data_IF_473177461256
#
_entry.id   IF_473177461256
#
_cell.length_a   1.000
_cell.length_b   1.000
_cell.length_c   1.000
_cell.angle_alpha   90.00
_cell.angle_beta   90.00
_cell.angle_gamma   90.00
#
_symmetry.space_group_name_H-M   'P 1'
#
loop_
_entity.id
_entity.type
_entity.pdbx_description
1 polymer ?
#
# COMPACT_ATOMS: atom_id res chain seq x y z
N UNK A 1 10.50 10.69 -10.48
CA UNK A 1 10.77 9.61 -9.16
C UNK A 1 9.91 10.86 -8.79
N UNK A 2 9.45 10.65 -7.89
CA UNK A 2 8.51 11.72 -6.89
C UNK A 2 9.15 11.23 -5.24
N UNK A 3 10.02 12.07 -4.56
CA UNK A 3 10.44 12.08 -3.20
C UNK A 3 9.48 12.38 -2.28
N UNK A 4 8.51 11.45 -1.01
CA UNK A 4 7.87 11.56 -0.76
C UNK A 4 8.31 12.77 0.25
N UNK A 5 9.61 12.85 0.62
CA UNK A 5 9.93 13.80 2.03
C UNK A 5 9.30 14.98 0.90
N UNK A 6 9.05 15.56 -0.17
CA UNK A 6 9.33 16.46 -1.07
C UNK A 6 8.24 17.00 -1.42
N UNK A 7 7.11 16.81 -1.28
CA UNK A 7 5.74 17.25 -2.17
C UNK A 7 5.79 18.49 -0.88
N UNK A 8 6.20 19.88 -1.00
CA UNK A 8 5.19 20.82 -0.17
C UNK A 8 4.18 20.80 -0.49
N UNK A 9 3.02 21.35 0.24
CA UNK A 9 1.70 21.43 0.02
C UNK A 9 1.23 22.41 -1.32
N UNK A 10 2.34 23.79 -1.27
CA UNK A 10 2.43 23.74 -2.88
C UNK A 10 2.66 23.09 -4.22
N UNK A 11 3.40 22.46 -4.06
CA UNK A 11 3.56 21.37 -5.06
C UNK A 11 2.91 20.51 -5.58
N UNK A 12 1.93 19.93 -4.58
CA UNK A 12 0.94 19.05 -3.98
C UNK A 12 -0.05 19.44 -4.98
N UNK A 13 -0.23 20.59 -4.59
CA UNK A 13 -1.66 21.17 -4.93
C UNK A 13 -1.21 22.09 -6.48
N UNK A 14 -0.40 22.59 -6.61
CA UNK A 14 -0.02 22.67 -8.27
C UNK A 14 0.21 21.79 -9.45
N UNK A 15 0.67 20.47 -8.75
CA UNK A 15 0.65 19.50 -9.67
C UNK A 15 -0.28 18.24 -9.83
N UNK A 16 -0.73 18.22 -8.96
CA UNK A 16 -2.30 17.06 -8.47
C UNK A 16 -3.51 17.71 -8.12
N UNK A 17 -3.55 19.07 -8.36
CA UNK A 17 -4.79 19.75 -7.26
C UNK A 17 -5.32 19.56 -6.34
N UNK A 18 -4.62 18.58 -5.70
CA UNK A 18 -4.77 18.04 -4.03
C UNK A 18 -4.30 18.80 -2.67
N UNK A 19 -4.76 18.56 -1.64
CA UNK A 19 -4.74 19.11 -0.52
C UNK A 19 -3.64 18.06 0.40
N UNK A 20 -2.72 18.39 0.77
CA UNK A 20 -2.12 17.28 1.80
C UNK A 20 -1.40 18.44 2.89
N UNK A 21 -1.50 17.61 4.07
CA UNK A 21 -0.81 18.10 5.14
C UNK A 21 0.66 17.76 5.24
N UNK A 22 1.57 18.27 5.90
CA UNK A 22 2.70 17.82 6.32
C UNK A 22 2.46 17.51 8.01
N UNK A 23 1.58 18.36 8.71
CA UNK A 23 1.67 17.64 9.90
C UNK A 23 1.27 16.58 10.34
N UNK A 24 0.43 16.13 9.07
CA UNK A 24 -0.33 14.80 9.67
C UNK A 24 0.36 13.23 9.04
N UNK A 25 0.79 12.21 10.35
CA UNK A 25 1.45 11.39 10.45
C UNK A 25 0.95 10.58 9.13
N UNK A 26 0.37 10.51 8.70
CA UNK A 26 -0.01 9.81 7.17
C UNK A 26 0.38 10.28 5.77
N UNK A 27 1.20 11.19 6.06
CA UNK A 27 1.68 11.73 4.84
C UNK A 27 2.39 11.20 3.81
N UNK A 28 2.86 10.12 3.81
CA UNK A 28 3.17 8.81 3.41
C UNK A 28 2.07 7.99 2.53
N UNK A 29 0.97 7.80 3.10
CA UNK A 29 -0.19 6.65 2.82
C UNK A 29 -1.02 8.25 2.03
N UNK A 30 -0.86 9.59 2.44
CA UNK A 30 -1.88 10.66 1.37
C UNK A 30 -1.11 10.62 0.23
N UNK A 31 0.50 10.78 0.32
CA UNK A 31 1.24 10.88 -1.18
C UNK A 31 0.63 9.74 -1.60
N UNK A 32 0.98 8.36 -1.60
CA UNK A 32 0.47 7.38 -2.33
C UNK A 32 -0.76 7.79 -3.17
N UNK A 33 -1.61 7.55 -2.00
CA UNK A 33 -2.96 7.55 -2.46
C UNK A 33 -3.12 8.85 -3.54
N UNK A 34 -2.41 9.78 -3.97
CA UNK A 34 -2.64 11.08 -4.57
C UNK A 34 -2.29 10.10 -5.72
N UNK A 35 -1.03 9.92 -6.04
CA UNK A 35 -0.48 9.57 -6.74
C UNK A 35 -1.34 8.36 -7.85
N UNK A 36 -2.03 7.43 -6.93
CA UNK A 36 -3.10 6.90 -7.60
C UNK A 36 -4.14 7.51 -8.12
N UNK A 37 -4.67 8.31 -7.64
CA UNK A 37 -5.26 9.04 -8.28
C UNK A 37 -4.96 9.88 -9.56
N UNK A 38 -4.12 10.47 -9.21
CA UNK A 38 -3.24 10.95 -10.57
C UNK A 38 -3.45 10.00 -11.89
N UNK A 39 -3.06 8.83 -11.18
CA UNK A 39 -2.71 7.75 -12.29
C UNK A 39 -4.22 7.23 -12.74
N UNK A 40 -5.36 6.95 -11.72
CA UNK A 40 -6.57 6.52 -12.25
C UNK A 40 -7.32 7.84 -13.43
N UNK A 41 -7.05 9.25 -13.22
CA UNK A 41 -7.71 10.26 -14.08
C UNK A 41 -6.96 10.32 -15.55
N UNK A 42 -5.43 10.04 -15.51
CA UNK A 42 -4.73 9.77 -16.69
C UNK A 42 -5.17 8.92 -17.68
N UNK A 43 -5.03 7.65 -16.65
CA UNK A 43 -6.41 6.47 -17.66
C UNK A 43 -7.37 6.68 -18.18
N UNK A 44 -8.14 7.40 -16.82
CA UNK A 44 -9.49 7.50 -17.55
C UNK A 44 -9.55 8.89 -18.97
N UNK A 45 -8.42 9.27 -18.83
CA UNK A 45 -8.49 10.66 -20.35
C UNK A 45 -8.66 10.01 -21.58
N UNK A 46 -7.68 8.20 -21.28
CA UNK A 46 -7.96 7.68 -22.43
C UNK A 46 -8.76 6.23 -22.81
N UNK A 47 -9.66 6.40 -22.16
CA UNK A 47 -11.11 5.17 -21.86
C UNK A 47 -10.54 4.16 -21.33
N UNK A 48 -9.66 4.27 -19.66
CA UNK A 48 -9.00 3.27 -19.38
C UNK A 48 -9.24 3.20 -17.52
N UNK A 49 -9.47 2.61 -17.49
CA UNK A 49 -9.50 2.11 -15.99
C UNK A 49 -8.32 1.73 -15.45
N UNK A 50 -7.73 1.79 -13.55
CA UNK A 50 -6.92 1.50 -12.99
C UNK A 50 -7.31 0.26 -11.76
N UNK A 51 -6.72 -0.61 -11.79
CA UNK A 51 -6.95 -1.44 -10.30
C UNK A 51 -5.78 -1.34 -9.95
N UNK A 52 -5.56 -0.89 -8.89
CA UNK A 52 -4.31 -0.93 -7.98
C UNK A 52 -4.49 -1.85 -6.93
N UNK A 53 -2.90 -2.92 -7.47
CA UNK A 53 -2.60 -3.84 -6.79
C UNK A 53 -1.94 -4.30 -5.40
N UNK A 54 -0.81 -2.97 -5.85
CA UNK A 54 0.29 -3.35 -4.98
C UNK A 54 0.85 -1.75 -4.46
N UNK A 55 0.93 -1.39 -3.31
CA UNK A 55 1.76 -0.15 -3.23
C UNK A 55 2.96 -0.12 -2.11
N UNK A 56 4.03 0.25 -1.92
CA UNK A 56 5.21 0.10 -1.40
C UNK A 56 5.79 1.41 -1.23
N UNK A 57 6.08 2.02 0.12
CA UNK A 57 6.94 2.91 0.31
C UNK A 57 7.96 2.49 1.57
N UNK A 58 9.26 1.97 1.19
CA UNK A 58 10.16 1.12 2.27
C UNK A 58 10.30 2.41 3.23
N UNK A 59 10.24 2.09 4.72
CA UNK A 59 10.87 2.85 5.98
C UNK A 59 12.22 3.52 4.95
N UNK A 60 12.79 4.74 5.97
CA UNK A 60 13.83 5.42 5.37
C UNK A 60 14.53 5.69 3.54
N UNK A 61 13.57 5.41 2.60
CA UNK A 61 13.39 5.91 1.10
C UNK A 61 12.37 6.99 0.81
N UNK A 62 13.14 7.67 -0.21
CA UNK A 62 12.15 8.48 -0.55
C UNK A 62 11.54 8.32 -2.00
N UNK A 63 11.33 6.94 -2.05
CA UNK A 63 10.18 6.23 -3.59
C UNK A 63 9.07 5.69 -2.71
N UNK A 64 8.19 5.71 -3.84
CA UNK A 64 6.72 4.83 -3.67
C UNK A 64 6.88 4.36 -4.99
N UNK A 65 6.28 2.83 -4.66
CA UNK A 65 6.06 1.86 -5.95
C UNK A 65 4.68 1.67 -5.90
N UNK A 66 3.71 1.89 -6.96
CA UNK A 66 2.56 1.60 -7.07
C UNK A 66 2.28 0.36 -8.33
N UNK A 67 2.26 -0.61 -8.15
CA UNK A 67 1.86 -1.41 -9.41
C UNK A 67 0.33 -1.30 -9.55
N UNK A 68 -0.07 -1.67 -10.69
CA UNK A 68 -1.14 -1.84 -11.43
C UNK A 68 -1.34 -2.12 -12.55
N UNK A 69 -3.05 -2.90 -12.11
CA UNK A 69 -3.38 -3.32 -14.05
C UNK A 69 -4.39 -2.21 -14.43
N UNK A 70 -4.00 -1.90 -16.10
CA UNK A 70 -4.90 -1.28 -17.02
C UNK A 70 -5.61 -2.13 -17.63
N UNK A 71 -6.85 -1.45 -17.31
CA UNK A 71 -8.31 -1.93 -18.19
C UNK A 71 -8.72 -1.23 -18.96
N UNK A 72 -9.28 -1.49 -20.16
CA UNK A 72 -9.72 -1.01 -21.25
C UNK A 72 -11.31 -0.76 -20.84
N UNK A 73 -11.69 0.08 -21.77
CA UNK A 73 -13.72 0.07 -21.74
C UNK A 73 -14.12 1.12 -20.50
N UNK A 74 -15.33 2.25 -20.81
CA UNK A 74 -15.68 3.32 -20.00
C UNK A 74 -16.52 2.81 -18.83
N UNK A 75 -16.83 1.59 -18.75
CA UNK A 75 -16.99 1.05 -17.30
C UNK A 75 -15.90 1.47 -16.47
N UNK A 76 -14.76 0.69 -16.83
CA UNK A 76 -13.56 0.54 -16.19
C UNK A 76 -12.75 1.78 -15.77
N UNK A 77 -13.06 2.79 -16.53
CA UNK A 77 -12.56 4.27 -16.89
C UNK A 77 -13.70 4.90 -15.16
N UNK A 78 -15.33 4.71 -15.41
CA UNK A 78 -15.78 4.70 -14.49
C UNK A 78 -15.47 4.31 -12.97
N UNK A 79 -15.37 3.27 -13.15
CA UNK A 79 -15.22 2.64 -11.78
C UNK A 79 -14.00 3.12 -10.87
N UNK A 80 -12.90 3.38 -11.58
CA UNK A 80 -11.65 4.22 -11.73
C UNK A 80 -11.93 5.47 -10.58
N UNK A 81 -12.14 6.49 -11.43
CA UNK A 81 -13.11 7.61 -11.20
C UNK A 81 -13.71 7.72 -10.02
N UNK A 82 -14.67 6.49 -9.61
CA UNK A 82 -15.35 6.86 -8.79
C UNK A 82 -15.02 6.63 -7.31
N UNK A 83 -13.66 5.89 -7.20
CA UNK A 83 -12.81 5.85 -6.23
C UNK A 83 -11.56 7.18 -6.16
N UNK A 84 -12.27 8.15 -6.65
CA UNK A 84 -11.22 9.23 -6.38
C UNK A 84 -12.05 10.24 -5.91
N UNK A 85 -11.45 10.59 -4.69
CA UNK A 85 -12.18 11.58 -3.80
C UNK A 85 -11.49 12.48 -2.31
N UNK A 86 -12.56 13.32 -1.89
CA UNK A 86 -11.59 13.59 -0.43
C UNK A 86 -12.16 13.08 0.75
N UNK A 87 -10.76 12.74 2.06
CA UNK A 87 -11.20 12.37 2.89
C UNK A 87 -10.65 13.27 4.13
N UNK A 88 -10.73 12.82 5.11
CA UNK A 88 -10.69 13.35 6.66
C UNK A 88 -9.60 12.85 7.27
N UNK A 89 -8.18 13.26 7.55
CA UNK A 89 -7.28 12.24 7.88
C UNK A 89 -8.16 12.04 10.08
N UNK A 90 -7.39 10.97 10.63
CA UNK A 90 -7.33 11.15 11.81
C UNK A 90 -7.41 12.15 12.68
N UNK A 91 -5.93 12.84 12.16
CA UNK A 91 -5.89 13.95 12.71
C UNK A 91 -6.77 15.37 12.21
N UNK A 92 -7.77 14.86 11.85
CA UNK A 92 -9.07 16.06 11.62
C UNK A 92 -8.66 16.71 10.05
N UNK A 93 -7.81 16.64 9.04
CA UNK A 93 -7.20 17.63 8.32
C UNK A 93 -8.22 17.31 7.05
N UNK A 94 -8.72 17.82 6.09
CA UNK A 94 -9.20 17.78 4.71
C UNK A 94 -8.19 16.83 3.80
N UNK A 95 -8.21 15.95 3.45
CA UNK A 95 -6.85 15.73 2.10
C UNK A 95 -7.77 15.30 1.00
N UNK A 96 -6.92 15.56 -0.68
CA UNK A 96 -7.44 14.93 -1.86
C UNK A 96 -7.52 16.31 -2.76
N UNK A 97 -8.06 16.00 -3.86
CA UNK A 97 -9.05 14.45 -4.42
C UNK A 97 -7.28 13.36 -4.09
N UNK A 98 -7.68 12.27 -3.84
CA UNK A 98 -7.51 10.98 -3.69
C UNK A 98 -7.62 9.92 -3.64
N UNK A 99 -6.82 8.89 -3.83
CA UNK A 99 -7.99 7.14 -4.37
C UNK A 99 -8.36 6.81 -2.62
N UNK A 100 -9.55 6.48 -2.85
CA UNK A 100 -10.30 5.95 -1.87
C UNK A 100 -10.45 4.68 -2.17
N UNK A 101 -9.74 4.26 -2.63
CA UNK A 101 -10.05 2.64 -2.87
C UNK A 101 -8.83 2.02 -2.02
N UNK A 102 -9.16 0.24 -2.20
CA UNK A 102 -7.95 -0.25 -1.64
C UNK A 102 -6.24 0.08 -2.34
N UNK A 103 -5.33 0.30 -1.52
CA UNK A 103 -4.29 0.17 -1.94
C UNK A 103 -3.56 -1.36 -2.38
N UNK A 104 -3.78 -2.45 -2.23
CA UNK A 104 -3.53 -3.75 -1.66
C UNK A 104 -4.36 -4.49 -2.18
N UNK A 105 -4.13 -5.37 -3.25
CA UNK A 105 -4.77 -6.60 -3.62
C UNK A 105 -4.50 -7.98 -2.69
N UNK A 106 -5.31 -8.36 -2.20
CA UNK A 106 -4.94 -9.48 -1.69
C UNK A 106 -4.90 -10.87 -2.06
N UNK A 107 -5.67 -11.55 -2.87
CA UNK A 107 -5.24 -12.37 -4.11
C UNK A 107 -3.74 -12.06 -4.98
N UNK A 108 -3.53 -10.67 -5.43
CA UNK A 108 -2.16 -10.26 -6.31
C UNK A 108 -1.40 -10.94 -5.26
N UNK A 109 -1.09 -10.13 -3.86
CA UNK A 109 -0.22 -10.49 -3.15
C UNK A 109 0.31 -11.74 -2.39
N UNK A 110 -1.19 -12.81 -2.36
CA UNK A 110 -1.18 -14.13 -1.90
C UNK A 110 -0.24 -14.81 -3.17
N UNK A 111 -0.13 -14.17 -4.35
CA UNK A 111 0.50 -14.92 -5.57
C UNK A 111 2.79 -14.45 -5.90
N UNK A 112 2.44 -13.41 -5.34
CA UNK A 112 3.77 -13.09 -4.99
C UNK A 112 4.41 -13.54 -4.06
N UNK A 113 3.55 -13.92 -2.68
CA UNK A 113 4.33 -14.74 -1.92
C UNK A 113 4.38 -16.44 -2.24
N UNK A 114 3.30 -17.13 -3.24
CA UNK A 114 3.59 -18.30 -3.65
C UNK A 114 4.78 -18.20 -4.04
N UNK A 115 5.28 -17.15 -5.27
CA UNK A 115 6.20 -17.10 -6.20
C UNK A 115 7.95 -16.78 -5.60
N UNK A 116 7.27 -16.44 -4.31
CA UNK A 116 8.72 -16.00 -3.08
C UNK A 116 8.98 -17.57 -3.00
N UNK A 117 7.87 -17.99 -2.88
CA UNK A 117 8.39 -19.58 -1.55
C UNK A 117 8.59 -20.67 -2.45
N UNK A 118 8.52 -20.65 -3.76
CA UNK A 118 8.99 -22.13 -4.99
C UNK A 118 10.05 -21.50 -5.03
N UNK A 119 11.02 -22.72 -4.66
CA UNK A 119 12.70 -22.47 -4.89
C UNK A 119 12.77 -23.42 -6.13
N UNK A 120 11.62 -23.62 -6.79
CA UNK A 120 11.54 -24.31 -8.78
C UNK A 120 10.95 -23.35 -9.52
N UNK A 121 11.55 -23.23 -10.67
CA UNK A 121 11.24 -22.21 -11.62
C UNK A 121 9.86 -23.35 -12.38
N UNK A 122 8.74 -22.44 -12.91
CA UNK A 122 7.88 -22.91 -13.24
C UNK A 122 8.11 -23.81 -14.54
N UNK A 123 7.66 -25.57 -14.41
CA UNK A 123 8.05 -26.11 -15.76
C UNK A 123 7.13 -25.59 -17.14
N UNK A 124 8.66 -25.64 -18.06
CA UNK A 124 8.59 -25.03 -18.99
C UNK A 124 7.45 -25.40 -19.72
N UNK A 125 6.58 -24.49 -20.25
CA UNK A 125 5.04 -25.02 -20.85
C UNK A 125 5.34 -25.26 -22.27
N UNK A 126 6.68 -25.08 -23.07
CA UNK A 126 7.03 -25.34 -24.52
C UNK A 126 7.93 -26.36 -23.95
N UNK A 127 7.55 -27.60 -24.79
CA UNK A 127 7.92 -28.49 -25.11
C UNK A 127 9.28 -29.05 -26.26
N UNK A 128 10.31 -28.15 -26.70
CA UNK A 128 10.96 -28.57 -27.14
C UNK A 128 12.43 -27.23 -27.36
N UNK A 129 13.58 -28.44 -27.16
CA UNK A 129 14.48 -28.28 -27.41
C UNK A 129 15.68 -28.29 -26.22
N UNK A 130 16.48 -29.72 -26.28
CA UNK A 130 17.49 -30.31 -25.73
C UNK A 130 18.52 -29.29 -25.11
N UNK A 131 18.43 -28.41 -24.56
CA UNK A 131 19.56 -27.19 -24.34
C UNK A 131 19.93 -27.72 -23.05
N UNK A 132 21.20 -28.22 -22.71
CA UNK A 132 21.50 -28.52 -21.23
C UNK A 132 21.30 -26.98 -20.54
N UNK A 133 20.57 -26.55 -19.63
CA UNK A 133 20.63 -25.62 -18.83
C UNK A 133 21.32 -25.76 -17.62
N UNK A 134 22.14 -25.44 -17.80
CA UNK A 134 22.85 -24.91 -16.78
C UNK A 134 22.55 -24.69 -15.09
N UNK A 135 22.89 -25.29 -14.09
CA UNK A 135 21.91 -25.38 -13.01
C UNK A 135 22.02 -23.71 -12.47
N UNK A 136 21.17 -22.66 -12.04
CA UNK A 136 20.67 -21.80 -11.72
C UNK A 136 22.14 -21.21 -10.87
N UNK A 137 22.60 -20.31 -11.22
CA UNK A 137 24.55 -19.75 -10.03
C UNK A 137 23.19 -19.97 -8.77
N UNK A 138 23.82 -20.45 -7.53
CA UNK A 138 23.41 -19.99 -5.82
C UNK A 138 23.28 -18.94 -5.81
N UNK A 139 22.20 -18.04 -5.70
CA UNK A 139 21.91 -17.07 -5.13
C UNK A 139 22.51 -16.11 -4.35
N UNK A 140 22.87 -15.01 -4.96
CA UNK A 140 23.90 -14.38 -3.81
C UNK A 140 23.13 -13.96 -2.51
N UNK A 141 24.32 -13.92 -1.49
CA UNK A 141 23.75 -13.46 -0.28
C UNK A 141 22.67 -11.63 -0.21
N UNK A 142 23.02 -11.05 -1.00
CA UNK A 142 22.31 -9.67 -1.30
C UNK A 142 20.83 -10.20 -1.77
N UNK A 143 20.67 -11.17 -2.73
CA UNK A 143 19.49 -12.19 -3.59
C UNK A 143 18.42 -12.30 -2.32
N UNK A 144 18.85 -13.19 -1.46
CA UNK A 144 18.71 -13.90 -0.91
C UNK A 144 17.99 -12.47 0.65
N UNK A 145 18.67 -11.63 0.60
CA UNK A 145 18.14 -11.07 1.64
C UNK A 145 16.94 -9.76 0.96
N UNK A 146 17.01 -9.51 -0.23
CA UNK A 146 16.27 -8.70 -0.57
C UNK A 146 14.65 -9.70 -1.01
N UNK A 147 15.34 -11.00 -1.52
CA UNK A 147 13.74 -11.64 -1.28
C UNK A 147 13.48 -11.54 0.30
N UNK A 148 13.55 -11.94 0.89
CA UNK A 148 13.33 -11.62 2.25
C UNK A 148 13.05 -10.47 2.80
N UNK A 149 13.19 -9.41 2.64
CA UNK A 149 12.75 -8.36 2.57
C UNK A 149 11.77 -7.90 1.95
N UNK A 150 11.49 -8.12 0.44
CA UNK A 150 10.32 -8.35 -0.25
C UNK A 150 9.20 -9.16 0.40
N UNK A 151 9.18 -10.12 0.95
CA UNK A 151 8.14 -11.42 1.45
C UNK A 151 7.96 -10.77 2.50
N UNK A 152 8.44 -10.01 3.63
CA UNK A 152 8.22 -9.06 4.70
C UNK A 152 7.06 -8.02 4.46
N UNK A 153 7.32 -7.62 3.32
CA UNK A 153 6.64 -6.28 2.79
C UNK A 153 5.68 -6.86 2.43
N UNK A 154 5.31 -7.87 1.45
CA UNK A 154 4.18 -8.58 0.97
C UNK A 154 3.52 -9.37 2.20
N UNK A 155 4.03 -9.38 3.31
CA UNK A 155 3.47 -9.79 4.18
C UNK A 155 2.40 -9.11 4.92
N UNK A 156 3.70 -7.47 5.67
CA UNK A 156 2.67 -6.36 5.97
C UNK A 156 1.26 -5.89 5.23
N UNK A 157 1.62 -6.11 3.98
CA UNK A 157 0.98 -5.46 2.71
C UNK A 157 -0.69 -6.54 3.04
N UNK A 158 -0.39 -7.64 3.17
CA UNK A 158 -1.44 -8.78 2.76
C UNK A 158 -2.21 -8.63 4.48
N UNK A 159 -1.03 -8.27 5.61
CA UNK A 159 -1.98 -8.32 6.70
C UNK A 159 -2.51 -6.59 6.95
N UNK A 160 -2.64 -5.82 5.79
CA UNK A 160 -3.17 -4.19 5.87
C UNK A 160 -4.51 -4.71 5.64
N UNK A 161 -5.09 -5.32 6.28
CA UNK A 161 -6.49 -5.55 6.18
C UNK A 161 -7.43 -4.40 4.90
N UNK A 162 -8.05 -5.55 3.63
CA UNK A 162 -8.71 -4.67 3.21
C UNK A 162 -10.47 -4.46 3.54
N UNK A 163 -11.15 -3.19 3.59
CA UNK A 163 -11.90 -2.55 4.85
C UNK A 163 -11.69 -1.96 5.40
N UNK A 164 -10.55 -1.76 6.31
CA UNK A 164 -10.29 -0.79 7.72
C UNK A 164 -10.28 0.80 6.98
N UNK A 165 -10.13 1.25 7.84
CA UNK A 165 -10.13 2.91 7.20
C UNK A 165 -8.94 3.35 6.52
N UNK A 166 -9.22 4.03 5.71
CA UNK A 166 -7.76 4.95 4.24
C UNK A 166 -6.72 5.19 5.07
N UNK A 167 -7.40 4.98 6.57
CA UNK A 167 -5.57 6.22 7.19
C UNK A 167 -5.54 5.68 8.58
N UNK A 168 -3.90 5.13 8.90
CA UNK A 168 -3.19 4.23 10.39
C UNK A 168 -3.29 5.50 11.11
N UNK A 169 -3.58 5.12 12.32
CA UNK A 169 -3.72 5.95 13.68
C UNK A 169 -2.25 6.08 14.40
N UNK A 170 -1.40 6.42 14.56
CA UNK A 170 -0.07 6.40 15.53
C UNK A 170 -0.76 5.42 16.62
N UNK A 171 0.36 4.92 17.13
CA UNK A 171 0.50 4.01 18.73
C UNK A 171 1.08 4.86 19.87
N UNK A 172 1.66 5.61 19.52
CA UNK A 172 2.35 6.49 20.47
C UNK A 172 3.39 6.06 20.98
N UNK A 173 3.86 5.09 22.31
CA UNK A 173 5.37 4.49 23.14
C UNK A 173 4.92 3.62 22.84
N UNK A 174 3.89 2.91 22.65
CA UNK A 174 3.51 1.33 22.60
C UNK A 174 3.91 0.60 21.48
N UNK A 175 3.88 -0.63 21.66
CA UNK A 175 4.28 -1.72 20.66
C UNK A 175 2.96 -1.55 19.61
N UNK A 176 3.07 -1.27 18.33
CA UNK A 176 1.79 -1.80 17.71
C UNK A 176 1.51 -3.02 17.10
N UNK A 177 2.34 -3.86 17.85
CA UNK A 177 1.87 -5.51 17.33
C UNK A 177 1.45 -5.74 18.70
N UNK A 178 1.27 -5.27 20.23
CA UNK A 178 0.68 -5.23 21.48
C UNK A 178 -0.61 -4.49 21.08
N UNK A 179 -0.22 -3.53 20.65
CA UNK A 179 -1.89 -2.66 20.26
C UNK A 179 -2.76 -3.42 19.19
N UNK A 180 -1.99 -4.10 18.33
CA UNK A 180 -2.81 -4.93 17.62
C UNK A 180 -3.83 -5.94 17.90
N UNK A 181 -3.09 -6.65 18.94
CA UNK A 181 -3.64 -8.01 19.68
C UNK A 181 -4.58 -7.09 20.28
N UNK A 182 -4.54 -6.54 21.52
CA UNK A 182 -5.48 -5.91 22.47
C UNK A 182 -6.69 -5.19 21.47
N UNK A 183 -6.32 -4.78 20.02
CA UNK A 183 -7.80 -4.34 19.81
C UNK A 183 -8.56 -5.23 19.12
N UNK A 184 -7.63 -6.58 18.74
CA UNK A 184 -8.57 -7.51 18.07
C UNK A 184 -9.31 -8.37 19.41
N UNK A 185 -8.31 -8.55 20.67
CA UNK A 185 -9.16 -8.80 21.65
C UNK A 185 -10.56 -8.35 22.30
N UNK A 186 -10.51 -6.89 21.83
CA UNK A 186 -11.67 -6.38 22.23
C UNK A 186 -12.62 -6.24 21.39
N UNK A 187 -12.54 -7.33 20.13
CA UNK A 187 -13.40 -7.55 19.22
C UNK A 187 -13.59 -6.72 17.77
N UNK A 188 -12.58 -5.80 18.25
CA UNK A 188 -12.19 -4.53 16.88
C UNK A 188 -10.99 -5.42 15.64
N UNK A 189 -11.37 -4.68 14.10
CA UNK A 189 -10.65 -5.45 13.30
C UNK A 189 -9.35 -4.02 13.42
N UNK A 190 -8.09 -4.99 13.78
CA UNK A 190 -6.93 -3.96 13.41
C UNK A 190 -5.89 -4.51 12.66
N UNK A 191 -4.80 -4.33 12.19
CA UNK A 191 -4.08 -4.21 11.39
C UNK A 191 -2.88 -3.70 11.49
N UNK A 192 -1.13 -3.76 10.99
CA UNK A 192 -0.27 -2.63 11.33
C UNK A 192 -0.47 -2.19 9.92
N UNK A 193 0.05 -0.85 10.09
CA UNK A 193 0.41 -0.43 8.62
C UNK A 193 0.92 -0.17 7.90
N UNK A 194 1.27 -0.80 6.56
CA UNK A 194 2.08 -1.14 5.22
C UNK A 194 2.94 -0.26 5.29
N UNK A 195 2.97 1.57 5.79
CA UNK A 195 3.74 2.53 5.31
C UNK A 195 4.23 3.01 6.79
N UNK A 196 4.15 2.65 7.89
CA UNK A 196 4.49 3.41 9.12
C UNK A 196 4.43 2.13 9.99
N UNK A 197 5.54 1.83 10.27
CA UNK A 197 5.63 0.11 11.37
C UNK A 197 5.28 1.49 12.65
N UNK A 198 5.76 2.17 12.79
CA UNK A 198 4.72 2.77 14.23
C UNK A 198 3.12 3.22 13.81
N UNK A 199 2.19 2.75 13.00
CA UNK A 199 0.96 3.09 13.07
C UNK A 199 0.16 1.53 12.57
N UNK A 200 -0.91 1.84 13.10
CA UNK A 200 -2.18 0.58 12.90
C UNK A 200 -2.89 1.59 12.08
N UNK A 201 -4.17 0.69 11.51
CA UNK A 201 -5.33 0.50 11.03
C UNK A 201 -6.26 -0.38 11.91
N UNK A 202 -7.34 0.17 11.85
CA UNK A 202 -8.40 0.25 13.22
C UNK A 202 -10.00 0.45 12.79
N UNK A 203 -10.60 -0.13 12.67
CA UNK A 203 -12.46 0.10 12.80
C UNK A 203 -13.04 0.50 14.44
N UNK A 204 -11.78 0.37 15.63
CA UNK A 204 -12.37 1.07 16.54
C UNK A 204 -12.40 2.55 16.76
N UNK A 205 -13.35 3.47 17.83
CA UNK A 205 -13.55 4.57 17.33
C UNK A 205 -12.12 5.02 18.24
N UNK A 206 -11.86 6.32 17.94
CA UNK A 206 -10.84 7.26 18.17
C UNK A 206 -10.24 6.96 19.81
N UNK A 207 -11.87 7.30 20.49
CA UNK A 207 -11.72 7.13 22.02
C UNK A 207 -11.10 5.47 22.60
N UNK A 208 -11.65 4.59 21.93
CA UNK A 208 -11.29 3.37 22.61
C UNK A 208 -9.94 3.19 22.02
N UNK A 209 -9.32 3.18 21.16
CA UNK A 209 -7.81 3.54 21.03
C UNK A 209 -7.13 4.34 21.79
N UNK A 210 -7.81 5.63 21.95
CA UNK A 210 -6.79 6.10 23.39
C UNK A 210 -6.81 5.90 24.94
N UNK A 211 -7.69 4.96 25.21
CA UNK A 211 -8.30 4.36 26.45
C UNK A 211 -7.13 3.17 26.86
N UNK A 212 -7.35 2.10 25.16
CA UNK A 212 -6.22 1.02 25.47
C UNK A 212 -4.81 1.79 25.29
N UNK A 213 -4.50 3.49 25.31
CA UNK A 213 -2.69 3.92 25.53
C UNK A 213 -2.73 4.05 26.65
N UNK A 214 -4.25 4.23 27.90
CA UNK A 214 -3.52 4.53 28.80
C UNK A 214 -3.60 3.30 30.05
N UNK A 215 -3.95 2.00 29.75
CA UNK A 215 -3.92 0.78 30.50
C UNK A 215 -2.88 0.40 30.42
#
# INVERSE_FOLDING_TARGET
MMTSDCLPHQVTLRVYGATASRKDGNWREVGVRILCAALADACARHGRGVDVLHTHSPPGTHFVHVTGRIRKGAAASDASRALIGRANTPDGHEVGPLWLGPLQSAPFLRRCLASCAADEPPPDANGGGAGRRLPPAPASSAEEELQREARKAFELALADAPGLPPFSVHTGSRSPTALVEALRAAGHSASRSAFDPMRLRTDAPGGKVGALWCS
#
